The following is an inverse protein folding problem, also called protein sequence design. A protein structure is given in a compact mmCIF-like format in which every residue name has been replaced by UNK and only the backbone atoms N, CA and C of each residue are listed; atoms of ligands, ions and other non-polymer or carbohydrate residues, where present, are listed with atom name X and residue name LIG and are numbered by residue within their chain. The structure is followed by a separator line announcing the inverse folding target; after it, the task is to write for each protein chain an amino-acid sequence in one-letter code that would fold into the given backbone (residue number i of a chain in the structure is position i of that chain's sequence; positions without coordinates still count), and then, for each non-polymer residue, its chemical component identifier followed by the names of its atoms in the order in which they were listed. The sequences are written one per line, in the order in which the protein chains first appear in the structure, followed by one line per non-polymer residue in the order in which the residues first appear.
data_IF_747518199275
#
_entry.id   IF_747518199275
#
_cell.length_a   1.000
_cell.length_b   1.000
_cell.length_c   1.000
_cell.angle_alpha   90.00
_cell.angle_beta   90.00
_cell.angle_gamma   90.00
#
_symmetry.space_group_name_H-M   'P 1'
#
loop_
_entity.id
_entity.type
_entity.pdbx_description
1 polymer ?
#
# COMPACT_ATOMS: atom_id res chain seq x y z
N UNK A 1 -21.01 -71.41 -9.28
CA UNK A 1 -20.45 -69.86 -8.99
C UNK A 1 -21.56 -69.18 -7.83
N UNK A 2 -20.35 -68.41 -7.02
CA UNK A 2 -20.46 -67.39 -5.73
C UNK A 2 -20.43 -65.94 -6.41
N UNK A 3 -21.69 -65.32 -6.18
CA UNK A 3 -21.19 -63.96 -6.16
C UNK A 3 -21.22 -63.17 -5.22
N UNK A 4 -19.79 -62.57 -5.01
CA UNK A 4 -19.48 -61.71 -4.15
C UNK A 4 -19.79 -60.30 -4.34
N UNK A 5 -20.88 -60.07 -3.24
CA UNK A 5 -21.48 -58.57 -3.95
C UNK A 5 -20.12 -57.93 -2.76
N UNK A 6 -19.38 -56.83 -3.48
CA UNK A 6 -18.48 -55.66 -2.28
C UNK A 6 -19.21 -54.28 -1.95
N UNK A 7 -19.95 -54.32 -1.17
CA UNK A 7 -20.20 -53.23 -0.57
C UNK A 7 -18.76 -51.93 -0.46
N UNK A 8 -19.06 -51.03 -1.04
CA UNK A 8 -17.86 -49.77 -1.02
C UNK A 8 -18.60 -49.07 0.21
N UNK A 9 -18.01 -48.88 1.68
CA UNK A 9 -18.32 -47.49 2.29
C UNK A 9 -17.87 -46.64 1.66
N UNK A 10 -18.54 -45.81 1.07
CA UNK A 10 -18.26 -44.26 1.44
C UNK A 10 -17.96 -43.70 2.67
N UNK A 11 -16.60 -43.32 2.97
CA UNK A 11 -16.68 -42.66 4.41
C UNK A 11 -16.32 -41.54 4.29
N UNK A 12 -17.96 -40.57 4.50
CA UNK A 12 -17.93 -39.00 4.38
C UNK A 12 -17.24 -38.54 5.43
N UNK A 13 -15.95 -37.97 5.16
CA UNK A 13 -15.36 -36.72 6.15
C UNK A 13 -15.86 -36.11 6.44
N UNK A 14 -16.72 -35.50 7.68
CA UNK A 14 -17.29 -34.81 7.71
C UNK A 14 -15.72 -33.62 8.51
N UNK A 15 -15.70 -32.27 7.50
CA UNK A 15 -14.93 -31.52 7.73
C UNK A 15 -15.40 -30.41 9.25
N UNK A 16 -14.76 -31.07 9.78
CA UNK A 16 -14.92 -30.56 11.35
C UNK A 16 -14.39 -28.53 11.07
N UNK A 17 -15.92 -27.98 11.66
CA UNK A 17 -15.53 -26.44 11.47
C UNK A 17 -14.62 -25.87 12.50
N UNK A 18 -13.57 -25.53 11.61
CA UNK A 18 -12.47 -24.79 11.53
C UNK A 18 -12.85 -23.15 12.47
N UNK A 19 -12.92 -23.48 13.64
CA UNK A 19 -12.95 -22.27 14.45
C UNK A 19 -11.62 -21.94 14.24
N UNK A 20 -12.03 -20.03 14.25
CA UNK A 20 -10.86 -19.23 13.99
C UNK A 20 -10.01 -19.00 15.28
N UNK A 21 -8.50 -19.42 15.57
CA UNK A 21 -8.04 -19.44 16.23
C UNK A 21 -7.89 -17.46 17.06
N UNK A 22 -8.35 -16.72 16.71
CA UNK A 22 -8.06 -15.66 16.65
C UNK A 22 -9.45 -14.44 16.30
N UNK A 23 -9.97 -13.28 16.18
CA UNK A 23 -10.62 -12.33 16.17
C UNK A 23 -10.32 -10.70 16.36
N UNK A 24 -8.24 -11.03 15.78
CA UNK A 24 -8.25 -9.71 16.39
C UNK A 24 -8.64 -8.29 14.94
N UNK A 25 -8.37 -7.16 15.13
CA UNK A 25 -9.08 -6.68 14.06
C UNK A 25 -7.95 -6.06 12.75
N UNK A 26 -8.26 -6.08 11.56
CA UNK A 26 -7.58 -5.77 10.87
C UNK A 26 -7.51 -4.13 10.59
N UNK A 27 -6.57 -3.79 10.18
CA UNK A 27 -6.30 -2.23 9.57
C UNK A 27 -5.96 -2.66 8.21
N UNK A 28 -6.78 -1.90 7.34
CA UNK A 28 -6.11 -1.42 6.14
C UNK A 28 -5.70 -0.44 5.76
N UNK A 29 -3.99 -0.34 4.79
CA UNK A 29 -3.11 0.39 4.52
C UNK A 29 -3.23 0.96 3.25
N UNK A 30 -3.72 2.12 2.45
CA UNK A 30 -3.60 2.54 1.42
C UNK A 30 -2.05 2.43 0.74
N UNK A 31 -1.77 2.72 -0.28
CA UNK A 31 -0.70 3.02 -0.45
C UNK A 31 -0.58 4.65 -1.16
N UNK A 32 0.42 4.85 -2.64
CA UNK A 32 1.09 5.70 -2.94
C UNK A 32 -0.59 6.35 -3.80
N UNK A 33 -0.75 7.93 -3.98
CA UNK A 33 -2.37 8.81 -3.99
C UNK A 33 -3.52 7.79 -4.04
N UNK A 34 -3.27 6.96 -2.55
CA UNK A 34 -4.29 6.57 -2.08
C UNK A 34 -5.39 7.73 -1.16
N UNK A 35 -6.43 7.29 -0.71
CA UNK A 35 -7.50 7.95 -0.21
C UNK A 35 -8.66 7.18 0.99
N UNK A 36 -9.02 8.34 1.62
CA UNK A 36 -10.04 7.49 2.86
C UNK A 36 -10.96 7.50 1.95
N UNK A 37 -12.23 6.47 3.16
CA UNK A 37 -13.98 6.00 3.15
C UNK A 37 -14.52 7.58 2.62
N UNK A 38 -13.56 8.86 2.62
CA UNK A 38 -14.64 10.10 3.06
C UNK A 38 -14.16 11.11 1.62
N UNK A 39 -13.57 10.68 0.71
CA UNK A 39 -12.94 10.95 -0.65
C UNK A 39 -13.77 10.86 -1.65
N UNK A 40 -14.10 9.96 -1.66
CA UNK A 40 -14.96 9.59 -2.92
C UNK A 40 -16.36 9.30 -2.46
N UNK A 41 -16.88 9.69 -1.23
CA UNK A 41 -18.18 8.98 -0.73
C UNK A 41 -19.46 9.11 -1.35
N UNK A 42 -19.14 10.70 -2.32
CA UNK A 42 -20.75 10.97 -3.18
C UNK A 42 -20.75 10.15 -4.66
N UNK A 43 -20.06 9.26 -4.96
CA UNK A 43 -19.87 8.35 -6.08
C UNK A 43 -19.82 6.66 -5.42
N UNK A 44 -19.46 6.64 -4.27
CA UNK A 44 -19.61 5.31 -3.13
C UNK A 44 -18.21 4.73 -3.82
N UNK A 45 -17.35 5.29 -4.44
CA UNK A 45 -16.05 4.75 -5.03
C UNK A 45 -15.65 4.57 -3.91
N UNK A 46 -14.69 3.42 -3.59
CA UNK A 46 -13.35 3.01 -2.60
C UNK A 46 -12.19 3.22 -2.96
N UNK A 47 -11.29 3.18 -2.45
CA UNK A 47 -9.96 2.61 -2.23
C UNK A 47 -9.58 1.40 -2.53
N UNK A 48 -10.77 0.30 -1.11
CA UNK A 48 -10.52 -0.99 -0.66
C UNK A 48 -11.86 -1.55 -1.67
N UNK A 49 -11.64 -1.32 -3.00
CA UNK A 49 -13.22 -2.59 -3.61
C UNK A 49 -13.67 -1.65 -4.75
N UNK A 50 -13.12 -0.62 -5.73
CA UNK A 50 -13.47 0.04 -6.25
C UNK A 50 -15.34 0.51 -5.59
N UNK A 51 -16.56 0.34 -6.97
CA UNK A 51 -17.87 0.19 -6.62
C UNK A 51 -18.04 -0.58 -5.73
N UNK A 52 -17.56 -1.78 -5.71
CA UNK A 52 -17.37 -2.94 -4.31
C UNK A 52 -17.00 -2.53 -2.88
N UNK A 53 -17.30 -3.40 -2.10
CA UNK A 53 -16.24 -3.01 -0.43
C UNK A 53 -15.67 -4.16 0.06
N UNK A 54 -14.24 -4.30 -0.20
CA UNK A 54 -13.73 -5.19 0.43
C UNK A 54 -13.53 -4.96 1.80
N UNK A 55 -13.32 -3.74 2.43
CA UNK A 55 -13.66 -4.00 3.85
C UNK A 55 -15.01 -4.10 4.68
N UNK A 56 -15.92 -4.12 4.28
CA UNK A 56 -17.22 -4.99 4.49
C UNK A 56 -17.33 -6.56 3.84
N UNK A 57 -17.35 -6.92 2.57
CA UNK A 57 -16.73 -8.15 2.88
C UNK A 57 -15.63 -8.83 3.49
N UNK A 58 -14.63 -8.07 4.26
CA UNK A 58 -13.61 -8.83 5.22
C UNK A 58 -14.14 -9.09 6.67
N UNK A 59 -15.36 -7.96 6.84
CA UNK A 59 -16.16 -7.86 7.98
C UNK A 59 -17.20 -8.80 8.00
N UNK A 60 -17.86 -9.69 7.34
CA UNK A 60 -18.80 -10.70 6.80
C UNK A 60 -18.76 -11.69 7.74
N UNK A 61 -17.08 -11.63 8.09
CA UNK A 61 -16.69 -13.04 9.00
C UNK A 61 -16.96 -12.37 10.58
N UNK A 62 -17.32 -11.54 10.79
CA UNK A 62 -17.28 -10.98 12.38
C UNK A 62 -16.27 -10.38 12.52
N UNK A 63 -15.44 -10.06 11.89
CA UNK A 63 -13.70 -9.30 12.49
C UNK A 63 -14.33 -7.99 11.88
N UNK A 64 -13.71 -7.34 13.31
CA UNK A 64 -13.65 -5.86 12.92
C UNK A 64 -12.44 -5.32 12.34
N UNK A 65 -12.67 -4.62 10.93
CA UNK A 65 -11.89 -4.21 9.76
C UNK A 65 -11.93 -2.46 9.80
N UNK A 66 -10.85 -2.11 9.97
CA UNK A 66 -10.86 -0.44 10.07
C UNK A 66 -9.77 -0.31 8.51
N UNK A 67 -9.78 1.38 8.12
CA UNK A 67 -9.47 2.01 7.10
C UNK A 67 -8.83 3.03 6.99
N UNK A 68 -7.49 2.97 7.32
CA UNK A 68 -6.55 4.12 8.08
C UNK A 68 -6.99 4.96 6.35
N UNK A 69 -6.20 6.38 6.33
CA UNK A 69 -6.46 7.35 5.47
C UNK A 69 -4.77 8.16 5.96
N UNK A 70 -3.75 7.86 5.30
CA UNK A 70 -2.48 8.48 5.46
C UNK A 70 -2.17 9.30 4.38
N UNK A 71 -0.88 10.04 4.26
CA UNK A 71 -0.27 11.28 3.18
C UNK A 71 -0.06 10.08 2.25
N UNK A 72 -1.13 10.79 0.85
CA UNK A 72 -0.68 9.93 -0.08
C UNK A 72 0.12 10.18 -0.85
N UNK A 73 0.93 11.15 -0.86
CA UNK A 73 2.52 11.43 -1.40
C UNK A 73 3.71 11.58 -0.20
N UNK A 74 3.63 11.28 1.20
CA UNK A 74 4.37 11.96 1.77
C UNK A 74 5.41 10.26 2.12
N UNK A 75 6.41 10.74 2.99
CA UNK A 75 7.18 9.45 3.22
C UNK A 75 6.44 8.70 3.75
N UNK A 76 7.25 7.33 4.13
CA UNK A 76 7.19 6.34 4.44
C UNK A 76 7.26 6.52 6.32
N UNK A 77 8.23 7.38 6.79
CA UNK A 77 8.23 7.83 8.06
C UNK A 77 6.90 8.88 8.56
N UNK A 78 6.67 9.78 7.73
CA UNK A 78 5.41 10.42 7.91
C UNK A 78 4.13 9.72 8.26
N UNK A 79 3.79 8.79 7.29
CA UNK A 79 2.94 8.04 6.77
C UNK A 79 2.51 7.08 8.06
N UNK A 80 3.78 6.35 8.45
CA UNK A 80 3.83 5.74 10.06
C UNK A 80 3.21 6.24 11.14
N UNK A 81 3.82 7.60 11.29
CA UNK A 81 3.49 8.30 12.40
C UNK A 81 2.13 8.42 12.41
N UNK A 82 1.85 8.70 11.26
CA UNK A 82 0.19 9.68 11.10
C UNK A 82 -1.00 8.27 11.28
N UNK A 83 -0.09 6.81 10.77
CA UNK A 83 -0.71 5.47 11.03
C UNK A 83 -1.07 5.13 12.24
N UNK A 84 -0.13 5.08 13.44
CA UNK A 84 0.10 5.39 14.54
C UNK A 84 -0.86 5.71 15.08
N UNK A 85 -1.01 7.10 15.24
CA UNK A 85 -1.96 8.29 15.43
C UNK A 85 -3.42 7.94 15.32
N UNK A 86 -3.59 7.70 13.82
CA UNK A 86 -5.25 6.99 13.54
C UNK A 86 -5.31 6.09 14.13
N UNK A 87 -5.05 5.03 14.94
CA UNK A 87 -5.49 3.97 15.25
C UNK A 87 -5.18 4.32 17.16
N UNK A 88 -4.13 4.68 17.33
CA UNK A 88 -3.90 4.61 19.08
C UNK A 88 -5.04 5.88 19.19
N UNK A 89 -5.09 6.96 18.58
CA UNK A 89 -5.17 8.52 19.09
C UNK A 89 -3.96 9.00 19.83
N UNK A 90 -4.52 10.49 20.10
CA UNK A 90 -3.56 11.67 19.68
C UNK A 90 -3.27 12.51 18.56
N UNK A 91 -1.90 13.16 18.97
CA UNK A 91 -1.59 14.01 17.79
C UNK A 91 -0.13 13.81 17.45
N UNK A 92 -0.13 13.57 16.39
CA UNK A 92 0.87 13.45 14.76
C UNK A 92 1.78 13.67 15.79
N UNK A 93 2.90 13.18 16.05
CA UNK A 93 4.68 13.91 16.35
C UNK A 93 5.26 13.02 15.16
N UNK A 94 5.94 13.74 14.58
CA UNK A 94 6.61 13.28 13.51
C UNK A 94 7.84 13.27 13.91
N UNK A 95 8.62 13.79 15.04
CA UNK A 95 9.91 13.82 15.61
C UNK A 95 10.85 14.27 15.51
N UNK A 96 11.42 15.05 16.57
CA UNK A 96 12.04 16.72 16.53
C UNK A 96 13.05 16.52 15.38
N UNK A 97 13.80 15.40 15.61
CA UNK A 97 14.97 15.03 15.05
C UNK A 97 14.55 15.30 13.41
N UNK A 98 14.11 14.14 13.01
CA UNK A 98 13.24 14.18 11.68
C UNK A 98 12.43 15.61 11.38
N UNK A 99 11.81 16.27 12.30
CA UNK A 99 11.29 17.54 11.51
C UNK A 99 12.73 18.57 11.17
N UNK A 100 13.78 18.43 11.88
CA UNK A 100 14.78 19.36 11.75
C UNK A 100 15.70 18.96 10.76
N UNK A 101 15.75 17.53 10.35
CA UNK A 101 16.56 17.29 9.30
C UNK A 101 15.78 17.74 7.86
N UNK A 102 14.67 17.31 8.33
CA UNK A 102 13.71 18.29 7.17
C UNK A 102 13.44 19.54 6.56
N UNK A 103 13.64 20.36 8.01
CA UNK A 103 13.39 21.71 7.86
C UNK A 103 13.48 22.54 6.41
N UNK A 104 14.61 22.41 5.57
CA UNK A 104 14.47 22.79 4.35
C UNK A 104 13.54 22.59 3.44
N UNK A 105 12.40 21.81 3.79
CA UNK A 105 11.33 21.28 2.77
C UNK A 105 9.98 22.13 3.70
N UNK A 106 10.34 22.17 4.35
CA UNK A 106 9.29 22.59 5.49
C UNK A 106 8.36 22.10 6.23
N UNK A 107 8.92 21.41 6.93
CA UNK A 107 8.71 20.08 7.68
C UNK A 107 8.57 20.41 9.10
N UNK A 108 7.27 20.42 9.92
CA UNK A 108 6.65 20.68 10.94
C UNK A 108 6.49 19.45 11.99
N UNK A 109 7.56 19.54 13.10
CA UNK A 109 6.77 18.42 13.65
C UNK A 109 5.84 17.98 14.53
N UNK A 110 4.90 19.01 14.65
CA UNK A 110 3.48 18.74 15.29
C UNK A 110 2.73 19.67 14.50
N UNK A 111 1.79 19.50 13.39
CA UNK A 111 1.12 20.22 12.22
C UNK A 111 -0.41 20.61 13.41
N UNK A 112 -0.93 21.32 12.80
CA UNK A 112 -2.32 21.01 13.25
C UNK A 112 -3.11 20.35 12.31
N UNK A 113 -4.94 20.08 12.81
CA UNK A 113 -4.91 18.92 12.04
C UNK A 113 -4.96 17.61 11.69
N UNK A 114 -3.93 17.22 12.43
CA UNK A 114 -3.25 15.61 12.12
C UNK A 114 -3.56 15.31 13.78
N UNK A 115 -4.83 15.26 14.28
CA UNK A 115 -5.39 14.92 15.67
C UNK A 115 -6.28 13.39 15.65
N UNK A 116 -6.34 12.63 16.30
CA UNK A 116 -7.48 11.67 16.72
C UNK A 116 -7.56 11.61 17.91
N UNK A 117 -9.20 11.91 17.87
CA UNK A 117 -9.40 11.91 19.79
C UNK A 117 -9.60 9.86 20.01
N UNK A 118 -9.10 9.61 21.17
CA UNK A 118 -9.25 8.27 21.98
C UNK A 118 -10.57 7.81 22.04
N UNK A 119 -11.55 9.37 23.16
CA UNK A 119 -12.86 8.82 23.26
C UNK A 119 -13.43 9.92 22.68
N UNK A 120 -14.54 9.72 22.36
CA UNK A 120 -15.93 10.40 21.43
C UNK A 120 -16.78 11.42 22.77
N UNK A 121 -16.99 10.79 23.81
CA UNK A 121 -17.04 11.79 24.89
C UNK A 121 -16.35 12.92 25.43
N UNK A 122 -14.85 13.06 25.25
CA UNK A 122 -14.18 13.54 25.89
C UNK A 122 -13.05 14.27 24.61
N UNK A 123 -13.94 14.52 23.49
CA UNK A 123 -13.51 15.46 22.28
C UNK A 123 -13.50 16.68 22.00
N UNK A 124 -13.12 17.42 22.95
CA UNK A 124 -13.66 18.97 22.58
C UNK A 124 -12.98 19.68 21.64
N UNK A 125 -12.39 19.26 21.03
CA UNK A 125 -11.83 19.75 19.74
C UNK A 125 -12.28 19.41 18.12
N UNK A 126 -12.82 18.52 18.51
CA UNK A 126 -13.97 17.75 17.08
C UNK A 126 -13.03 17.09 16.47
N UNK A 127 -11.85 16.24 17.04
CA UNK A 127 -10.90 15.53 16.05
C UNK A 127 -11.70 14.38 15.52
N UNK A 128 -11.37 13.76 14.61
CA UNK A 128 -11.81 12.30 14.02
C UNK A 128 -11.60 11.68 14.87
N UNK A 129 -12.41 10.25 15.18
CA UNK A 129 -12.11 9.38 16.37
C UNK A 129 -11.08 8.33 15.84
N UNK A 130 -10.23 7.66 16.58
CA UNK A 130 -9.04 7.31 16.32
C UNK A 130 -10.23 5.81 16.25
N UNK A 131 -8.36 5.04 15.49
CA UNK A 131 -9.52 3.87 14.37
C UNK A 131 -9.73 2.41 15.91
N UNK A 132 -9.20 2.50 16.70
CA UNK A 132 -8.68 1.12 18.24
C UNK A 132 -8.23 1.62 19.15
N UNK A 133 -8.34 2.62 19.86
CA UNK A 133 -7.59 3.39 21.47
C UNK A 133 -7.18 2.49 21.97
N UNK A 134 -7.64 0.99 22.36
CA UNK A 134 -7.26 0.30 23.18
C UNK A 134 -6.33 -0.72 22.49
N UNK A 135 -5.58 -0.46 21.22
CA UNK A 135 -4.52 -1.21 20.77
C UNK A 135 -3.29 -1.17 21.64
N UNK A 136 -2.87 -2.40 21.67
CA UNK A 136 -1.86 -2.87 22.94
C UNK A 136 -1.60 -4.62 22.53
N UNK A 137 -0.86 -4.99 23.07
CA UNK A 137 -0.01 -6.45 22.77
C UNK A 137 -1.30 -7.11 23.69
N UNK A 138 -2.31 -7.34 24.52
CA UNK A 138 -3.58 -7.44 24.93
C UNK A 138 -4.48 -7.57 23.35
N UNK A 139 -4.67 -6.22 22.70
CA UNK A 139 -5.17 -6.58 21.85
C UNK A 139 -4.65 -5.84 20.51
N UNK A 140 -3.87 -6.84 19.63
CA UNK A 140 -3.22 -7.00 18.71
C UNK A 140 -4.23 -6.82 17.45
N UNK A 141 -3.30 -6.06 16.39
CA UNK A 141 -3.92 -6.24 15.37
C UNK A 141 -3.66 -6.64 14.59
N UNK A 142 -3.64 -6.96 12.95
CA UNK A 142 -3.43 -7.35 11.41
C UNK A 142 -3.06 -5.84 10.53
N UNK A 143 -2.43 -5.67 10.00
CA UNK A 143 -2.06 -4.97 8.81
C UNK A 143 -2.38 -6.20 7.47
N UNK A 144 -3.43 -5.06 6.85
CA UNK A 144 -3.25 -5.50 5.61
C UNK A 144 -2.99 -4.54 4.34
N UNK A 145 -1.81 -3.86 3.51
CA UNK A 145 -1.42 -3.23 2.57
C UNK A 145 -1.82 -3.38 1.69
N UNK A 146 -1.69 -2.62 0.66
CA UNK A 146 -1.26 -2.17 -0.48
C UNK A 146 -0.19 -1.46 -1.17
N UNK A 147 0.56 -1.27 -2.17
CA UNK A 147 1.29 -0.44 -2.79
C UNK A 147 2.42 0.11 -1.79
N UNK A 148 2.85 1.26 -1.49
CA UNK A 148 3.22 1.96 -0.45
C UNK A 148 3.25 1.62 0.75
N UNK A 149 1.66 1.35 0.90
CA UNK A 149 1.28 1.02 2.65
C UNK A 149 2.19 -0.15 2.66
N UNK A 150 2.62 -1.23 2.32
CA UNK A 150 3.66 -2.22 2.33
C UNK A 150 5.03 -1.79 2.97
N UNK A 151 5.50 -0.48 2.28
CA UNK A 151 6.46 0.11 3.08
C UNK A 151 6.28 1.17 4.25
N UNK A 152 4.90 1.49 4.07
CA UNK A 152 4.68 2.48 5.53
C UNK A 152 4.29 1.51 6.89
N UNK A 153 4.19 -0.03 6.81
CA UNK A 153 3.50 -0.58 7.59
C UNK A 153 4.69 -1.01 8.39
N UNK A 154 5.89 -1.35 7.47
CA UNK A 154 7.11 -1.48 8.38
C UNK A 154 7.88 -1.14 8.45
N UNK A 155 7.72 0.49 8.13
CA UNK A 155 8.59 1.86 8.89
C UNK A 155 7.81 1.45 10.37
N UNK A 156 6.22 1.68 10.45
CA UNK A 156 5.61 1.66 12.18
C UNK A 156 5.96 0.46 12.59
N UNK A 157 5.95 -0.56 12.01
CA UNK A 157 6.84 -1.37 13.12
C UNK A 157 8.03 -1.84 13.39
N UNK A 158 9.16 -1.21 12.89
CA UNK A 158 10.82 -0.64 12.69
C UNK A 158 10.33 0.35 13.88
N UNK A 159 9.69 1.04 14.36
CA UNK A 159 9.56 2.43 15.13
C UNK A 159 8.94 1.73 16.34
N UNK A 160 8.09 0.90 16.04
CA UNK A 160 7.09 0.78 17.28
C UNK A 160 8.11 -0.68 18.44
N UNK A 161 8.60 -1.54 17.53
CA UNK A 161 9.20 -2.40 18.47
C UNK A 161 11.01 -1.64 19.09
N UNK A 162 11.84 -1.11 18.05
CA UNK A 162 12.85 -0.66 17.99
C UNK A 162 13.63 0.74 18.09
N UNK A 163 12.16 1.63 18.25
CA UNK A 163 12.34 2.95 17.89
C UNK A 163 12.90 3.51 16.59
N UNK A 164 13.71 5.14 16.42
CA UNK A 164 14.27 5.26 15.25
C UNK A 164 15.66 5.17 15.41
N UNK A 165 16.50 4.85 14.30
CA UNK A 165 17.96 5.03 13.89
C UNK A 165 18.32 5.10 14.94
N UNK A 166 18.45 6.62 15.46
CA UNK A 166 19.06 7.41 16.10
C UNK A 166 19.36 7.15 17.47
N UNK A 167 18.29 5.69 17.72
CA UNK A 167 18.23 5.49 19.13
C UNK A 167 16.84 6.14 20.17
N UNK A 168 16.20 5.29 20.94
CA UNK A 168 15.41 6.04 21.66
C UNK A 168 15.73 7.14 21.91
N UNK A 169 14.93 8.10 22.14
CA UNK A 169 14.73 9.89 22.54
C UNK A 169 15.23 10.38 21.70
N UNK A 170 15.74 9.90 20.34
CA UNK A 170 16.03 10.98 19.24
C UNK A 170 15.44 11.98 18.41
N UNK A 171 14.19 11.13 18.80
CA UNK A 171 12.59 11.95 18.49
C UNK A 171 12.04 12.72 19.07
N UNK A 172 12.39 12.49 20.59
CA UNK A 172 11.32 13.14 21.69
C UNK A 172 10.73 12.33 22.43
N UNK A 173 9.96 12.21 23.22
CA UNK A 173 9.05 11.56 24.41
C UNK A 173 7.94 10.76 23.63
N UNK A 174 7.78 11.30 22.68
CA UNK A 174 6.35 10.92 21.81
C UNK A 174 6.08 9.21 21.98
N UNK A 175 5.49 8.83 21.98
CA UNK A 175 5.25 7.28 22.57
C UNK A 175 5.48 6.21 21.70
N UNK A 176 5.27 6.64 20.45
CA UNK A 176 5.56 5.84 18.90
C UNK A 176 7.45 5.49 19.02
N UNK A 177 8.22 6.47 19.33
CA UNK A 177 9.47 6.04 19.25
C UNK A 177 10.41 5.91 20.38
N UNK A 178 9.45 5.10 21.31
CA UNK A 178 10.02 4.95 23.05
C UNK A 178 10.65 3.01 22.67
N UNK A 179 10.67 2.87 21.25
CA UNK A 179 10.61 1.27 21.03
C UNK A 179 9.45 0.44 22.00
N UNK A 180 9.94 -0.95 22.24
CA UNK A 180 9.17 -1.45 23.69
C UNK A 180 7.31 -2.11 23.03
N UNK A 181 7.15 -1.81 21.52
CA UNK A 181 5.52 -2.30 21.79
C UNK A 181 5.63 -4.05 20.76
N UNK A 182 6.36 -4.50 21.18
CA UNK A 182 6.35 -5.89 20.40
C UNK A 182 5.37 -6.49 20.94
N UNK A 183 4.43 -7.46 19.62
CA UNK A 183 3.34 -7.85 20.34
C UNK A 183 1.86 -7.38 20.01
N UNK A 184 2.33 -5.88 19.72
CA UNK A 184 0.99 -5.08 19.18
C UNK A 184 0.28 -5.54 18.10
N UNK A 185 1.48 -6.12 16.85
CA UNK A 185 0.83 -6.12 15.38
C UNK A 185 1.03 -7.86 15.41
N UNK A 186 0.44 -8.54 15.00
CA UNK A 186 0.33 -9.90 15.23
C UNK A 186 0.85 -9.99 14.09
N UNK A 187 0.35 -9.82 12.53
CA UNK A 187 0.43 -9.58 11.29
C UNK A 187 0.79 -8.99 10.54
N UNK A 188 1.66 -9.03 9.34
CA UNK A 188 1.78 -7.63 8.37
C UNK A 188 1.67 -7.87 7.07
N UNK A 189 0.81 -8.03 6.26
CA UNK A 189 0.59 -8.62 4.87
C UNK A 189 0.62 -7.54 3.91
N UNK A 190 1.08 -7.11 3.05
CA UNK A 190 1.77 -5.99 1.78
C UNK A 190 1.24 -7.07 0.46
N UNK A 191 0.49 -6.13 -0.21
CA UNK A 191 -0.08 -6.32 -1.96
C UNK A 191 0.49 -5.68 -2.43
N UNK A 192 0.90 -6.28 -3.99
CA UNK A 192 1.81 -5.38 -4.85
C UNK A 192 2.73 -4.13 -4.35
N UNK A 193 3.59 -4.20 -3.07
CA UNK A 193 3.94 -3.44 -2.53
C UNK A 193 5.72 -2.88 -3.17
N UNK A 194 6.40 -1.78 -2.83
CA UNK A 194 7.26 -1.59 -3.84
C UNK A 194 8.37 -2.08 -2.71
N UNK A 195 8.89 -3.14 -2.09
CA UNK A 195 9.82 -3.54 -0.95
C UNK A 195 11.56 -2.87 -1.16
N UNK A 196 11.80 -3.64 -2.52
CA UNK A 196 12.80 -2.42 -3.72
C UNK A 196 12.71 -1.18 -4.54
N UNK A 197 11.61 -0.81 -4.31
CA UNK A 197 10.93 0.73 -4.95
C UNK A 197 10.46 -0.15 -6.19
N UNK A 198 10.14 0.77 -7.19
CA UNK A 198 9.64 0.68 -8.38
C UNK A 198 9.98 1.35 -8.90
N UNK A 199 10.61 0.80 -10.93
CA UNK A 199 11.40 1.19 -11.79
C UNK A 199 10.33 2.50 -12.25
N UNK A 200 9.06 2.75 -11.75
CA UNK A 200 8.16 3.52 -13.09
C UNK A 200 9.03 5.06 -12.73
N UNK A 201 9.38 5.75 -13.55
CA UNK A 201 10.02 6.62 -14.07
C UNK A 201 9.11 8.20 -13.95
N UNK A 202 8.27 7.93 -14.20
CA UNK A 202 7.23 9.30 -14.19
C UNK A 202 7.09 9.55 -12.99
N UNK A 203 6.93 8.68 -11.11
CA UNK A 203 6.54 8.76 -9.78
C UNK A 203 8.46 9.44 -9.81
N UNK A 204 9.06 9.16 -10.27
CA UNK A 204 10.84 9.71 -9.69
C UNK A 204 11.55 10.49 -10.42
N UNK A 205 11.04 11.04 -11.75
CA UNK A 205 11.53 11.67 -12.52
C UNK A 205 10.65 12.87 -12.26
N UNK A 206 9.41 12.92 -12.80
CA UNK A 206 8.41 13.74 -13.27
C UNK A 206 6.87 14.23 -11.95
N UNK A 207 7.66 14.41 -10.71
CA UNK A 207 6.73 13.75 -10.15
C UNK A 207 5.60 15.15 -9.95
N UNK A 208 5.65 16.18 -9.78
CA UNK A 208 4.70 17.14 -9.39
C UNK A 208 3.65 16.82 -10.78
N UNK A 209 4.08 17.23 -11.68
CA UNK A 209 2.84 16.96 -12.89
C UNK A 209 2.27 15.86 -12.68
N UNK A 210 3.17 14.61 -12.73
CA UNK A 210 2.59 13.44 -12.36
C UNK A 210 1.41 12.98 -11.43
N UNK A 211 1.97 13.14 -10.37
CA UNK A 211 0.99 13.62 -9.25
C UNK A 211 -0.29 13.69 -9.62
N UNK A 212 -0.42 15.19 -10.71
CA UNK A 212 -2.01 15.98 -10.95
C UNK A 212 -2.61 14.90 -11.56
N UNK A 213 -1.66 14.24 -12.86
CA UNK A 213 -2.71 13.77 -13.45
C UNK A 213 -3.41 12.36 -13.38
N UNK A 214 -2.40 11.91 -12.38
CA UNK A 214 -2.86 10.67 -11.91
C UNK A 214 -3.98 10.53 -11.04
N UNK A 215 -3.76 11.73 -10.18
CA UNK A 215 -4.87 11.80 -9.34
C UNK A 215 -6.12 12.31 -10.31
N UNK A 216 -5.56 13.21 -11.37
CA UNK A 216 -7.02 13.25 -11.82
C UNK A 216 -7.74 12.03 -12.62
N UNK A 217 -6.82 11.26 -12.71
CA UNK A 217 -7.38 10.13 -13.05
C UNK A 217 -8.19 8.98 -12.43
N UNK A 218 -7.97 8.75 -11.14
CA UNK A 218 -8.51 7.98 -10.12
C UNK A 218 -10.31 8.94 -9.72
N UNK A 219 -10.10 10.27 -10.17
CA UNK A 219 -11.00 10.96 -10.23
C UNK A 219 -11.83 10.94 -10.92
N UNK A 220 -11.93 9.98 -12.25
CA UNK A 220 -12.04 10.18 -14.00
C UNK A 220 -12.51 8.79 -13.91
N UNK A 221 -11.87 7.57 -13.22
CA UNK A 221 -11.97 6.36 -12.65
C UNK A 221 -13.44 5.96 -11.34
N UNK A 222 -13.08 7.27 -10.20
CA UNK A 222 -14.09 7.15 -9.31
C UNK A 222 -16.28 7.55 -9.74
N UNK A 223 -15.97 7.98 -11.50
CA UNK A 223 -17.24 8.39 -11.98
C UNK A 223 -17.24 10.17 -12.03
N UNK A 224 -16.83 10.48 -11.49
CA UNK A 224 -15.88 12.85 -11.48
C UNK A 224 -15.70 12.68 -12.33
N UNK A 225 -15.85 13.49 -13.16
CA UNK A 225 -15.85 14.21 -14.71
C UNK A 225 -14.35 14.60 -14.62
N UNK A 226 -13.06 14.67 -15.12
CA UNK A 226 -11.89 14.83 -15.43
C UNK A 226 -11.53 16.25 -14.68
N UNK A 227 -11.83 17.33 -14.16
CA UNK A 227 -11.87 18.55 -13.58
C UNK A 227 -11.77 18.46 -11.81
N UNK A 228 -10.87 18.15 -11.60
CA UNK A 228 -10.65 18.32 -10.38
C UNK A 228 -10.94 17.91 -9.13
N UNK A 229 -12.07 16.93 -9.19
CA UNK A 229 -12.84 16.91 -8.18
C UNK A 229 -12.80 17.51 -6.60
N UNK A 230 -13.49 18.29 -5.97
CA UNK A 230 -13.53 17.84 -4.39
C UNK A 230 -13.17 17.07 -3.35
N UNK A 231 -12.68 17.20 -2.58
CA UNK A 231 -12.48 16.03 -1.21
C UNK A 231 -11.79 15.28 -1.65
N UNK A 232 -10.51 14.91 -2.40
CA UNK A 232 -9.26 14.85 -2.50
C UNK A 232 -8.44 15.53 -1.87
N UNK A 233 -7.91 14.39 -0.43
CA UNK A 233 -6.88 15.17 0.05
C UNK A 233 -5.20 14.61 -0.03
N UNK A 234 -4.32 15.13 -0.35
CA UNK A 234 -2.76 15.39 -0.41
C UNK A 234 -2.41 15.18 1.39
N UNK A 235 -3.17 15.75 1.71
CA UNK A 235 -2.80 15.36 3.79
C UNK A 235 -1.13 16.13 3.84
N UNK A 236 -0.55 17.35 3.71
CA UNK A 236 0.37 17.74 3.70
C UNK A 236 0.34 19.27 4.77
N UNK A 237 -0.42 19.01 5.49
CA UNK A 237 -0.47 19.92 7.05
C UNK A 237 0.94 19.78 7.88
N UNK A 238 1.83 19.10 7.75
CA UNK A 238 3.06 19.13 8.31
C UNK A 238 4.43 19.54 7.50
N UNK A 239 3.66 20.14 6.19
CA UNK A 239 4.61 21.18 5.50
C UNK A 239 4.35 22.26 5.04
N UNK A 240 3.02 22.80 6.02
CA UNK A 240 2.36 23.74 6.03
C UNK A 240 1.28 23.91 4.93
N UNK A 241 1.02 22.94 3.94
CA UNK A 241 0.66 22.64 2.60
C UNK A 241 -1.23 22.19 3.07
N UNK A 242 -1.43 23.09 3.69
CA UNK A 242 -2.97 22.36 4.28
C UNK A 242 -4.12 22.30 2.86
N UNK A 243 -4.85 21.61 2.41
CA UNK A 243 -5.62 21.65 1.25
C UNK A 243 -7.52 22.38 2.37
N UNK A 244 -7.67 23.32 1.07
CA UNK A 244 -8.73 24.05 1.21
C UNK A 244 -10.12 23.14 1.42
N UNK A 245 -11.77 23.38 1.67
CA UNK A 245 -12.51 22.65 2.07
C UNK A 245 -13.16 22.40 0.61
N UNK A 246 -12.77 23.33 -0.19
CA UNK A 246 -13.42 23.09 -1.47
C UNK A 246 -12.42 23.12 -2.59
N UNK A 247 -10.87 22.89 -2.15
CA UNK A 247 -9.82 23.39 -2.77
C UNK A 247 -9.73 21.96 -3.90
N UNK A 248 -10.04 22.41 -5.48
CA UNK A 248 -9.54 20.85 -6.08
C UNK A 248 -8.16 20.40 -5.83
N UNK A 249 -8.12 19.42 -6.70
CA UNK A 249 -6.23 19.00 -7.23
C UNK A 249 -5.85 19.41 -8.04
N UNK A 250 -6.37 20.41 -8.73
CA UNK A 250 -5.40 21.40 -9.63
C UNK A 250 -5.38 22.61 -9.29
N UNK A 251 -6.12 23.41 -8.46
CA UNK A 251 -5.85 24.31 -7.19
C UNK A 251 -4.69 24.15 -6.48
N UNK A 252 -5.00 23.03 -5.98
CA UNK A 252 -3.98 22.49 -4.84
C UNK A 252 -2.79 22.58 -5.35
N UNK A 253 -2.37 21.60 -6.65
CA UNK A 253 -1.06 21.65 -6.80
C UNK A 253 -0.49 23.28 -8.08
N UNK A 254 -1.11 23.57 -8.88
CA UNK A 254 -1.19 25.26 -8.71
C UNK A 254 -0.76 26.04 -8.05
N UNK A 255 -1.32 26.49 -6.72
CA UNK A 255 -0.32 26.92 -5.80
C UNK A 255 0.73 26.64 -4.90
N UNK A 256 0.91 25.25 -4.65
CA UNK A 256 1.59 24.75 -4.14
C UNK A 256 2.98 24.38 -4.48
N UNK A 257 2.82 24.08 -5.95
CA UNK A 257 3.91 23.60 -6.94
C UNK A 257 5.40 24.04 -6.67
N UNK A 258 5.46 25.69 -6.31
CA UNK A 258 6.67 26.14 -5.94
C UNK A 258 7.33 25.93 -4.41
N UNK A 259 6.41 25.04 -3.69
CA UNK A 259 6.90 24.82 -2.34
C UNK A 259 7.77 23.73 -2.49
N UNK A 260 9.12 23.86 -1.27
CA UNK A 260 10.22 23.26 -0.73
C UNK A 260 9.98 21.91 -0.71
N UNK A 261 8.62 21.27 -0.48
CA UNK A 261 8.32 19.88 -0.50
C UNK A 261 8.28 18.99 -1.92
N UNK A 262 7.89 20.04 -2.63
CA UNK A 262 7.96 19.12 -3.98
C UNK A 262 9.42 18.71 -5.38
N UNK A 263 10.41 19.74 -4.49
CA UNK A 263 11.36 20.00 -4.95
C UNK A 263 12.33 18.55 -4.81
N UNK A 264 12.99 18.03 -6.12
CA UNK A 264 13.54 16.26 -5.93
C UNK A 264 14.64 16.66 -5.23
N UNK A 265 15.04 17.46 -4.78
CA UNK A 265 16.09 17.54 -3.25
C UNK A 265 15.33 17.42 -2.06
N UNK A 266 14.07 17.55 -2.22
CA UNK A 266 13.60 16.29 -0.73
C UNK A 266 13.13 15.27 -1.00
N UNK A 267 14.20 14.93 -0.07
CA UNK A 267 13.91 12.79 0.28
C UNK A 267 12.78 12.66 1.35
N UNK A 268 12.17 13.86 1.54
CA UNK A 268 11.14 12.98 2.72
C UNK A 268 9.78 12.83 2.36
N UNK A 269 9.51 12.03 0.76
CA UNK A 269 8.42 12.05 0.10
C UNK A 269 8.11 10.80 -0.79
N UNK A 270 7.01 10.50 -0.96
CA UNK A 270 6.52 9.01 -1.36
C UNK A 270 7.81 9.12 -2.76
N UNK A 271 8.18 10.62 -3.66
CA UNK A 271 9.05 10.12 -4.72
C UNK A 271 10.17 9.61 -4.41
N UNK A 272 10.60 9.70 -3.14
CA UNK A 272 12.01 9.11 -3.02
C UNK A 272 12.35 7.94 -2.61
N UNK A 273 11.20 7.66 -1.42
CA UNK A 273 10.78 6.35 -1.22
C UNK A 273 10.09 5.11 -1.67
N UNK A 274 9.83 5.44 -2.80
CA UNK A 274 9.27 4.54 -3.95
C UNK A 274 10.07 3.86 -4.96
N UNK A 275 11.33 5.15 -5.50
CA UNK A 275 12.60 5.24 -6.01
C UNK A 275 13.25 3.54 -5.40
N UNK A 276 14.10 2.95 -6.34
CA UNK A 276 14.61 1.59 -5.55
C UNK A 276 16.05 2.35 -4.60
N UNK A 277 16.53 3.53 -4.81
CA UNK A 277 17.60 4.03 -3.94
C UNK A 277 17.14 4.89 -2.84
N UNK A 278 15.72 4.98 -2.79
CA UNK A 278 15.13 5.33 -1.20
C UNK A 278 14.70 3.88 -1.11
N UNK A 279 14.07 3.07 -1.83
CA UNK A 279 13.65 2.02 -0.93
C UNK A 279 15.24 0.96 -0.49
N UNK A 280 16.07 1.30 -0.90
CA UNK A 280 17.50 0.27 -0.59
C UNK A 280 17.34 1.03 0.42
N UNK A 281 17.60 2.34 0.99
CA UNK A 281 17.89 3.19 2.21
C UNK A 281 17.28 2.81 3.26
N UNK A 282 15.63 2.87 3.19
CA UNK A 282 14.98 2.40 3.85
C UNK A 282 14.88 0.86 4.32
N UNK A 283 15.33 -0.07 3.53
CA UNK A 283 15.63 -1.30 4.17
C UNK A 283 17.02 -1.78 4.83
N UNK A 284 17.94 -0.62 4.70
CA UNK A 284 18.64 -0.64 5.66
C UNK A 284 18.87 -0.41 7.08
N UNK A 285 17.33 0.29 7.63
CA UNK A 285 17.54 0.20 8.58
C UNK A 285 16.08 0.00 9.24
N UNK A 286 14.97 -0.19 8.16
CA UNK A 286 13.60 -1.19 8.75
C UNK A 286 13.68 -2.58 8.20
N UNK A 287 13.75 -3.09 9.67
CA UNK A 287 14.09 -4.53 9.84
C UNK A 287 12.45 -5.59 9.76
N UNK A 288 13.18 -6.95 9.48
CA UNK A 288 12.05 -7.97 10.11
C UNK A 288 11.93 -8.17 11.10
N UNK A 289 10.49 -7.80 11.69
CA UNK A 289 10.42 -7.98 13.31
C UNK A 289 10.58 -9.40 13.87
N UNK A 290 11.15 -10.35 14.31
CA UNK A 290 11.29 -11.82 14.62
C UNK A 290 9.88 -12.27 15.31
N UNK A 291 8.56 -11.12 15.84
CA UNK A 291 7.85 -11.27 16.36
C UNK A 291 6.15 -11.39 15.50
N UNK A 292 6.48 -11.06 14.38
CA UNK A 292 5.78 -10.86 13.36
C UNK A 292 5.59 -11.83 12.30
N UNK A 293 4.44 -12.20 11.57
CA UNK A 293 3.92 -12.87 11.01
C UNK A 293 3.74 -11.60 9.49
N UNK A 294 4.79 -11.88 8.83
CA UNK A 294 4.83 -11.45 7.23
C UNK A 294 4.38 -12.51 6.33
N UNK A 295 3.11 -11.47 5.41
CA UNK A 295 2.52 -12.23 4.01
C UNK A 295 2.95 -11.29 2.86
N UNK A 296 3.30 -11.66 1.57
CA UNK A 296 3.46 -10.42 0.78
C UNK A 296 2.55 -11.29 -0.15
N UNK A 297 2.02 -10.62 -1.17
CA UNK A 297 1.63 -10.77 -2.46
C UNK A 297 2.15 -10.05 -3.66
N UNK A 298 1.96 -10.37 -4.64
CA UNK A 298 2.42 -10.04 -6.08
C UNK A 298 1.43 -9.59 -7.04
N UNK A 299 1.67 -9.00 -7.98
CA UNK A 299 0.75 -8.76 -9.31
C UNK A 299 1.45 -8.79 -10.46
N UNK A 300 0.93 -9.08 -11.25
CA UNK A 300 1.38 -9.22 -12.72
C UNK A 300 0.26 -8.83 -13.94
N UNK A 301 0.83 -7.64 -14.76
CA UNK A 301 -0.26 -7.59 -15.65
C UNK A 301 0.58 -7.16 -17.06
N UNK A 302 1.91 -7.49 -17.54
CA UNK A 302 2.69 -7.59 -18.41
C UNK A 302 2.85 -9.07 -18.98
N UNK A 303 3.18 -9.06 -20.17
CA UNK A 303 3.61 -10.39 -20.44
C UNK A 303 4.85 -10.05 -21.69
N UNK A 304 5.28 -11.10 -22.13
CA UNK A 304 6.50 -11.20 -22.63
C UNK A 304 6.04 -10.94 -24.18
N UNK A 305 7.24 -9.56 -24.76
CA UNK A 305 6.87 -9.02 -26.29
C UNK A 305 6.54 -10.12 -27.43
N UNK A 306 5.64 -10.25 -28.26
CA UNK A 306 5.79 -11.08 -28.90
C UNK A 306 5.40 -10.27 -30.47
N UNK A 307 5.98 -10.96 -31.94
CA UNK A 307 5.63 -10.15 -33.03
C UNK A 307 4.39 -10.23 -33.70
N UNK A 308 3.17 -11.51 -32.86
CA UNK A 308 2.16 -11.61 -33.04
C UNK A 308 1.26 -11.94 -31.55
N UNK A 309 0.16 -12.27 -31.84
CA UNK A 309 -1.03 -13.63 -31.13
C UNK A 309 -0.56 -13.39 -29.67
N UNK A 310 -0.51 -12.44 -28.93
CA UNK A 310 -0.58 -12.63 -27.46
C UNK A 310 -1.45 -11.09 -26.49
N UNK A 311 -2.06 -10.91 -25.48
CA UNK A 311 -2.78 -10.31 -24.96
C UNK A 311 -2.47 -9.02 -24.67
N UNK A 312 -0.85 -8.53 -25.34
CA UNK A 312 -0.71 -7.04 -25.33
C UNK A 312 -0.96 -5.58 -25.66
N UNK A 313 -1.33 -4.75 -25.22
CA UNK A 313 -1.56 -3.76 -25.94
C UNK A 313 -0.73 -3.56 -27.05
N UNK A 314 -0.86 -3.43 -28.52
CA UNK A 314 -0.99 -3.44 -29.85
C UNK A 314 -1.01 -1.94 -30.27
N UNK A 315 -1.90 -1.05 -29.28
CA UNK A 315 -2.26 0.11 -29.84
C UNK A 315 -1.13 1.27 -28.95
N UNK A 316 -0.38 0.88 -28.27
CA UNK A 316 0.68 1.63 -27.77
C UNK A 316 1.83 1.12 -27.76
N UNK A 317 1.90 -0.59 -28.01
CA UNK A 317 3.23 -0.66 -28.52
C UNK A 317 3.12 -1.62 -29.65
N UNK A 318 2.75 -1.19 -30.67
CA UNK A 318 2.89 -2.08 -31.58
C UNK A 318 3.69 -2.91 -32.17
N UNK A 319 4.81 -2.70 -32.06
CA UNK A 319 6.22 -3.68 -32.12
C UNK A 319 6.82 -3.87 -30.91
N UNK A 320 7.25 -4.88 -30.80
CA UNK A 320 7.32 -5.56 -29.47
C UNK A 320 8.89 -6.56 -29.46
N UNK A 321 9.81 -6.40 -29.07
CA UNK A 321 10.73 -7.09 -28.72
C UNK A 321 10.72 -8.28 -27.69
N UNK A 322 10.78 -9.33 -28.10
CA UNK A 322 11.11 -10.43 -26.98
C UNK A 322 11.63 -10.18 -25.63
N UNK A 323 12.86 -9.73 -26.11
CA UNK A 323 13.76 -9.44 -24.60
C UNK A 323 12.86 -8.92 -23.52
N UNK A 324 11.57 -8.18 -23.75
CA UNK A 324 10.92 -7.11 -22.93
C UNK A 324 9.47 -7.53 -22.43
N UNK A 325 8.92 -6.76 -21.74
CA UNK A 325 7.55 -7.11 -21.63
C UNK A 325 6.73 -5.95 -22.06
N UNK A 326 5.74 -6.07 -22.22
CA UNK A 326 4.55 -4.85 -22.72
C UNK A 326 3.57 -5.28 -21.72
N UNK A 327 2.61 -3.78 -21.62
CA UNK A 327 1.30 -4.12 -20.61
C UNK A 327 0.45 -4.87 -21.71
N UNK A 328 -0.62 -5.88 -20.83
CA UNK A 328 -1.94 -6.02 -21.12
C UNK A 328 -3.19 -5.44 -21.86
N UNK A 329 -3.82 -5.94 -22.35
CA UNK A 329 -5.00 -5.01 -23.13
C UNK A 329 -5.71 -4.61 -21.79
N UNK A 330 -5.81 -5.36 -21.10
CA UNK A 330 -7.06 -5.20 -20.30
C UNK A 330 -6.45 -4.68 -19.29
N UNK A 331 -5.12 -4.32 -18.85
CA UNK A 331 -4.62 -3.43 -17.41
C UNK A 331 -5.31 -2.11 -17.55
N UNK A 332 -5.26 -1.71 -16.64
CA UNK A 332 -6.10 0.12 -16.51
C UNK A 332 -5.13 1.29 -17.19
N UNK A 333 -6.54 1.69 -18.18
CA UNK A 333 -5.66 2.59 -19.38
C UNK A 333 -4.46 3.55 -19.07
N UNK A 334 -4.56 3.89 -17.77
CA UNK A 334 -3.45 5.27 -17.27
C UNK A 334 -1.92 4.37 -16.93
N UNK A 335 -1.99 3.35 -16.37
CA UNK A 335 -1.14 2.55 -16.06
C UNK A 335 -0.20 2.18 -17.46
N UNK A 336 -0.83 2.12 -18.37
CA UNK A 336 -0.12 1.37 -20.02
C UNK A 336 1.32 1.99 -20.54
N UNK A 337 1.24 3.28 -20.05
CA UNK A 337 2.41 4.17 -20.95
C UNK A 337 3.81 3.83 -20.60
N UNK A 338 4.21 3.30 -19.00
CA UNK A 338 5.28 3.18 -18.46
C UNK A 338 5.58 2.09 -18.78
N UNK A 339 4.17 0.58 -18.52
CA UNK A 339 4.84 -0.82 -18.37
C UNK A 339 5.70 -1.37 -19.23
N UNK A 340 6.15 -0.84 -20.35
CA UNK A 340 6.84 -1.25 -21.73
C UNK A 340 8.54 -1.37 -21.61
N UNK A 341 8.49 -1.55 -22.91
CA UNK A 341 10.40 -1.32 -22.91
C UNK A 341 10.38 0.21 -23.30
N UNK A 342 9.67 0.44 -23.49
CA UNK A 342 9.52 2.31 -23.30
C UNK A 342 8.37 2.98 -22.17
N UNK A 343 8.42 4.52 -22.15
CA UNK A 343 7.72 5.00 -22.36
C UNK A 343 6.71 5.78 -23.02
N UNK A 344 5.59 5.43 -23.60
CA UNK A 344 4.73 5.82 -24.61
C UNK A 344 4.44 7.34 -24.73
N UNK A 345 4.36 7.92 -25.71
CA UNK A 345 4.55 7.89 -26.41
C UNK A 345 6.46 8.02 -27.19
N UNK A 346 6.99 8.32 -26.04
CA UNK A 346 8.51 8.37 -26.12
C UNK A 346 9.56 7.24 -26.04
N UNK A 347 9.83 6.78 -28.05
CA UNK A 347 10.09 5.27 -27.60
C UNK A 347 11.85 5.94 -27.37
N UNK A 348 12.26 6.50 -26.88
CA UNK A 348 13.71 7.24 -26.40
C UNK A 348 14.02 6.95 -24.83
N UNK A 349 13.09 7.23 -23.93
CA UNK A 349 13.02 7.09 -22.74
C UNK A 349 12.50 5.34 -22.26
N UNK A 350 13.53 4.69 -21.62
CA UNK A 350 13.35 3.40 -21.46
C UNK A 350 12.03 3.51 -20.01
N UNK A 351 11.08 2.22 -20.37
CA UNK A 351 9.93 2.30 -19.46
C UNK A 351 10.39 1.48 -18.54
N UNK A 352 9.73 0.90 -17.42
CA UNK A 352 9.60 -0.08 -16.44
C UNK A 352 10.47 -1.20 -16.67
N UNK A 353 11.35 -1.35 -15.48
CA UNK A 353 12.96 -2.18 -15.48
C UNK A 353 13.67 -2.19 -16.89
N UNK A 354 13.43 -1.51 -17.72
CA UNK A 354 13.89 -1.44 -19.16
C UNK A 354 15.71 -0.79 -19.17
N UNK A 355 15.69 0.24 -18.25
CA UNK A 355 16.86 0.88 -17.85
C UNK A 355 17.71 -0.19 -16.32
N UNK A 356 17.06 -0.80 -15.96
CA UNK A 356 17.71 -2.03 -14.83
C UNK A 356 18.13 -3.23 -15.57
N UNK A 357 17.74 -4.59 -14.94
CA UNK A 357 18.14 -5.92 -15.78
C UNK A 357 16.76 -6.55 -15.93
N UNK A 358 16.40 -7.87 -16.62
CA UNK A 358 15.67 -8.66 -17.19
C UNK A 358 14.86 -8.70 -16.11
N UNK A 359 15.14 -9.09 -14.65
CA UNK A 359 14.21 -9.74 -13.77
C UNK A 359 13.29 -8.38 -12.97
N UNK A 360 13.53 -6.82 -13.66
CA UNK A 360 12.53 -5.88 -13.45
C UNK A 360 11.24 -5.54 -14.53
N UNK A 361 11.70 -6.50 -15.73
CA UNK A 361 10.74 -6.12 -16.60
C UNK A 361 9.11 -6.01 -16.37
N UNK A 362 8.83 -7.50 -15.76
CA UNK A 362 7.23 -7.80 -15.08
C UNK A 362 7.17 -6.68 -14.38
N UNK A 363 5.88 -6.46 -14.77
CA UNK A 363 5.25 -5.58 -13.37
C UNK A 363 3.70 -5.34 -13.78
N UNK A 364 2.96 -4.95 -12.81
CA UNK A 364 1.79 -4.39 -12.72
C UNK A 364 1.47 -3.69 -12.74
N UNK A 365 1.98 -2.26 -14.03
CA UNK A 365 1.94 -1.28 -14.14
C UNK A 365 2.33 -0.04 -13.69
N UNK A 366 2.59 -0.09 -11.92
CA UNK A 366 3.17 0.29 -11.25
C UNK A 366 4.21 -0.21 -10.61
N UNK A 367 4.60 -1.48 -9.94
CA UNK A 367 5.63 -1.80 -9.46
C UNK A 367 6.17 -3.02 -10.17
N UNK A 368 7.64 -3.17 -10.12
CA UNK A 368 7.97 -4.42 -10.49
C UNK A 368 7.69 -5.48 -9.63
N UNK A 369 7.03 -6.66 -10.53
CA UNK A 369 7.45 -7.76 -9.63
C UNK A 369 8.18 -8.50 -8.92
N UNK A 370 9.33 -8.23 -9.20
CA UNK A 370 10.40 -8.99 -8.23
C UNK A 370 10.62 -7.93 -7.18
N UNK A 371 9.91 -6.82 -7.07
CA UNK A 371 10.15 -6.35 -5.88
C UNK A 371 9.13 -6.38 -4.93
N UNK A 372 8.35 -7.20 -5.41
CA UNK A 372 6.86 -7.05 -4.29
C UNK A 372 6.57 -8.41 -3.26
N UNK A 373 7.88 -9.28 -3.26
CA UNK A 373 8.08 -10.46 -2.72
C UNK A 373 8.56 -10.13 -1.56
N UNK A 374 9.19 -9.35 -1.36
CA UNK A 374 9.72 -8.67 0.26
C UNK A 374 11.50 -7.83 0.00
N UNK A 375 11.17 -7.13 1.24
CA UNK A 375 12.96 -6.65 1.19
C UNK A 375 13.73 -7.35 1.00
N UNK A 376 14.63 -6.73 0.00
CA UNK A 376 16.27 -7.20 -0.10
C UNK A 376 17.10 -7.55 0.88
N UNK A 377 17.51 -8.40 1.25
CA UNK A 377 18.23 -9.14 2.09
C UNK A 377 17.38 -9.60 3.76
N UNK A 378 16.59 -10.06 3.52
CA UNK A 378 16.03 -10.54 4.64
C UNK A 378 15.49 -11.54 4.98
N UNK A 379 14.90 -12.20 5.67
CA UNK A 379 14.11 -13.72 5.53
C UNK A 379 12.75 -13.80 4.67
N UNK A 380 12.61 -14.59 3.48
CA UNK A 380 11.72 -14.73 3.11
C UNK A 380 11.80 -16.21 2.54
N UNK A 381 10.78 -17.05 2.10
CA UNK A 381 10.06 -17.80 1.69
C UNK A 381 8.63 -18.28 1.10
N UNK A 382 8.88 -18.87 0.26
CA UNK A 382 7.32 -19.63 -0.05
C UNK A 382 6.60 -19.99 1.24
N UNK A 383 5.31 -19.21 0.90
CA UNK A 383 4.18 -19.98 2.17
C UNK A 383 3.87 -21.65 1.50
N UNK A 384 3.68 -22.30 2.51
CA UNK A 384 4.03 -23.95 2.16
C UNK A 384 2.71 -24.31 2.94
N UNK A 385 1.54 -23.57 3.73
CA UNK A 385 0.51 -23.90 4.27
C UNK A 385 0.98 -23.30 5.67
N UNK A 386 2.29 -23.58 6.61
CA UNK A 386 2.49 -23.16 7.54
C UNK A 386 3.30 -21.68 7.74
N UNK A 387 2.47 -20.76 8.70
CA UNK A 387 3.17 -19.51 8.83
C UNK A 387 4.25 -19.50 9.61
N UNK A 388 5.04 -18.26 9.32
CA UNK A 388 6.63 -18.79 10.31
C UNK A 388 6.57 -17.04 10.25
N UNK A 389 6.56 -16.53 11.70
CA UNK A 389 7.11 -15.17 12.33
C UNK A 389 8.86 -14.99 11.92
N UNK A 390 8.77 -13.41 11.69
CA UNK A 390 10.45 -13.17 11.54
C UNK A 390 10.89 -13.41 9.77
N UNK A 391 9.75 -13.74 8.89
CA UNK A 391 10.17 -14.16 7.50
C UNK A 391 8.74 -13.65 6.82
N UNK A 392 9.18 -13.16 5.62
CA UNK A 392 7.66 -13.14 4.47
C UNK A 392 7.69 -14.45 4.02
N UNK A 393 6.42 -14.91 4.46
CA UNK A 393 5.74 -15.60 3.71
C UNK A 393 5.22 -15.79 2.40
N UNK A 394 5.90 -15.45 1.15
CA UNK A 394 5.88 -14.78 0.00
C UNK A 394 4.12 -15.70 -0.64
N UNK A 395 2.85 -15.42 -0.72
CA UNK A 395 2.01 -16.48 -1.41
C UNK A 395 2.08 -16.54 -2.59
N UNK A 396 2.85 -16.01 -3.86
CA UNK A 396 2.74 -15.93 -5.10
C UNK A 396 2.42 -14.63 -5.61
N UNK A 397 2.89 -14.67 -6.86
CA UNK A 397 1.36 -13.62 -7.38
C UNK A 397 0.18 -13.70 -7.99
N UNK A 398 -0.59 -12.49 -8.13
CA UNK A 398 -1.75 -12.41 -9.04
C UNK A 398 -1.65 -12.50 -10.35
N UNK A 399 -1.51 -13.63 -11.47
CA UNK A 399 -1.21 -13.02 -12.96
C UNK A 399 -2.42 -12.17 -13.09
N UNK A 400 -2.25 -11.86 -14.42
CA UNK A 400 -3.11 -10.89 -15.48
C UNK A 400 -4.04 -10.00 -14.18
N UNK A 401 -3.25 -9.84 -13.35
CA UNK A 401 -3.65 -8.29 -12.00
C UNK A 401 -2.84 -7.37 -12.47
N UNK A 402 -3.70 -6.19 -12.91
CA UNK A 402 -2.68 -4.93 -12.41
C UNK A 402 -2.68 -4.37 -11.15
N UNK A 403 -2.45 -3.21 -11.05
CA UNK A 403 -2.11 -2.68 -9.79
C UNK A 403 -3.09 -2.45 -8.80
N UNK A 404 -4.30 -1.98 -9.47
CA UNK A 404 -5.71 -1.29 -9.07
C UNK A 404 -6.52 -2.89 -8.83
N UNK A 405 -6.41 -3.90 -9.83
CA UNK A 405 -7.24 -5.16 -10.12
C UNK A 405 -7.37 -5.72 -8.27
N UNK A 406 -6.42 -5.82 -7.75
CA UNK A 406 -5.95 -6.28 -6.23
C UNK A 406 -6.76 -6.51 -5.55
N UNK A 407 -7.05 -4.62 -5.95
CA UNK A 407 -8.35 -4.13 -4.41
C UNK A 407 -9.51 -3.59 -5.65
N UNK A 408 -10.00 -3.97 -6.51
CA UNK A 408 -10.92 -3.96 -7.14
C UNK A 408 -11.70 -2.83 -8.05
N UNK A 409 -10.73 -2.46 -8.61
CA UNK A 409 -11.24 -0.80 -9.47
C UNK A 409 -11.09 -1.47 -10.66
N UNK A 410 -11.04 -2.46 -11.76
CA UNK A 410 -11.21 -2.74 -12.87
C UNK A 410 -11.32 -4.29 -12.87
N UNK A 411 -11.38 -5.20 -11.78
CA UNK A 411 -11.77 -6.47 -11.09
C UNK A 411 -12.97 -6.73 -10.90
N UNK A 412 -13.48 -7.33 -11.08
CA UNK A 412 -14.75 -8.21 -10.17
C UNK A 412 -15.10 -8.36 -9.53
N UNK A 413 -16.01 -8.71 -8.49
CA UNK A 413 -15.73 -9.00 -7.04
C UNK A 413 -14.96 -10.51 -7.23
N UNK A 414 -15.63 -11.74 -7.96
CA UNK A 414 -15.24 -12.56 -8.49
C UNK A 414 -13.77 -12.75 -8.98
N UNK A 415 -12.24 -12.17 -9.08
CA UNK A 415 -11.37 -12.08 -8.87
C UNK A 415 -10.99 -11.81 -7.70
N UNK A 416 -11.32 -10.60 -7.40
CA UNK A 416 -10.38 -9.81 -5.87
C UNK A 416 -10.95 -10.29 -4.39
N UNK A 417 -12.07 -10.95 -4.08
CA UNK A 417 -12.51 -11.46 -2.92
C UNK A 417 -12.25 -12.76 -2.53
N UNK A 418 -11.52 -13.49 -3.78
CA UNK A 418 -10.71 -14.92 -2.88
C UNK A 418 -9.56 -14.78 -2.58
N UNK A 419 -8.93 -13.40 -2.91
CA UNK A 419 -7.53 -13.03 -2.52
C UNK A 419 -7.78 -12.56 -0.73
N UNK A 420 -8.65 -11.88 -0.37
CA UNK A 420 -9.24 -11.63 0.89
C UNK A 420 -9.66 -12.46 1.64
N UNK A 421 -10.36 -13.60 0.95
CA UNK A 421 -10.94 -14.76 1.54
C UNK A 421 -9.62 -15.98 1.69
N UNK A 422 -8.81 -15.96 1.14
CA UNK A 422 -7.21 -16.83 1.43
C UNK A 422 -6.81 -16.31 2.56
N UNK A 423 -6.37 -14.73 2.22
CA UNK A 423 -6.14 -13.96 3.67
C UNK A 423 -6.65 -14.03 4.61
N UNK A 424 -7.82 -14.14 4.85
CA UNK A 424 -8.83 -14.32 6.23
C UNK A 424 -8.49 -15.32 7.04
N UNK A 425 -8.37 -16.29 5.81
CA UNK A 425 -8.45 -17.63 6.26
C UNK A 425 -7.26 -18.30 7.04
N UNK A 426 -5.82 -17.65 6.53
CA UNK A 426 -4.46 -17.51 7.26
C UNK A 426 -4.66 -16.38 8.38
N UNK A 427 -5.13 -15.75 8.59
CA UNK A 427 -5.14 -14.55 9.38
C UNK A 427 -5.63 -14.75 10.87
N UNK A 428 -6.86 -15.88 10.46
CA UNK A 428 -7.93 -16.09 11.56
C UNK A 428 -7.52 -17.59 12.30
N UNK A 429 -6.19 -18.48 11.61
CA UNK A 429 -5.44 -19.38 12.13
C UNK A 429 -4.01 -18.86 12.53
N UNK A 430 -3.99 -17.92 12.75
CA UNK A 430 -2.65 -17.13 13.96
C UNK A 430 -2.84 -17.25 15.22
#
# INVERSE_FOLDING_TARGET
MKTLTSVALAALLAASPVHAANNDPVVLVHGFLGFGTDTFASTGFKYWGGFNDIAAHMRAGGRPVFTAAVGPVSSNWDRAVELYYQIKGGCADYGARHAAEHAAAGHIQKPAGKCWAADAANNPNNYPLALYPQWDAQHPVHFVSHSQGGQTIRTLLQLMENGPPNGAGSEGDGALYAGDKAGWVKSATTISSPHNGTTLRDVVVDFVPKVSELAGAFVQVAGLGGSGGTGYKFRLEQYGLAQGPLESISDYVARTRGAPFWQLANRDAAQWDLGPDGAAQLNEWVKTSPNVYYFSIGSRATEQGSWCCNNTDRVIAPFQDRAYQYPRNDMIFFLKNAAGEWVVPSVLQRGMGSYRAADWYANDGVVNTNSMRGPAGQPQRQFNGTAQKGSWNYLGYYDQHDHFDVIGWDAPPSMVSPIYDKLLGILSGL
#
